data_IF_968747438130
#
_entry.id   IF_968747438130
#
_cell.length_a   1.000
_cell.length_b   1.000
_cell.length_c   1.000
_cell.angle_alpha   90.00
_cell.angle_beta   90.00
_cell.angle_gamma   90.00
#
_symmetry.space_group_name_H-M   'P 1'
#
loop_
_entity.id
_entity.type
_entity.pdbx_description
1 polymer ?
#
# COMPACT_ATOMS: atom_id res chain seq x y z
N UNK A 1 -31.41 -31.38 -5.17
CA UNK A 1 -30.40 -32.15 -5.59
C UNK A 1 -29.18 -31.30 -5.30
N UNK A 2 -29.00 -32.22 -4.12
CA UNK A 2 -27.33 -32.24 -3.48
C UNK A 2 -26.30 -32.52 -4.39
N UNK A 3 -25.30 -31.86 -4.73
CA UNK A 3 -23.97 -32.32 -5.34
C UNK A 3 -23.37 -32.98 -4.41
N UNK A 4 -22.90 -34.43 -4.00
CA UNK A 4 -22.00 -35.06 -3.12
C UNK A 4 -21.02 -34.67 -3.58
N UNK A 5 -20.18 -34.10 -2.73
CA UNK A 5 -18.57 -34.03 -3.38
C UNK A 5 -18.01 -35.30 -3.25
N UNK A 6 -17.56 -35.49 -3.93
CA UNK A 6 -16.89 -37.06 -3.96
C UNK A 6 -15.74 -36.79 -3.44
N UNK A 7 -15.35 -37.74 -2.61
CA UNK A 7 -14.70 -37.48 -1.27
C UNK A 7 -12.99 -37.67 -2.15
N UNK A 8 -12.86 -37.36 -2.68
CA UNK A 8 -11.13 -37.48 -3.44
C UNK A 8 -10.19 -37.39 -2.21
N UNK A 9 -9.70 -39.16 -2.71
CA UNK A 9 -8.64 -39.28 -1.84
C UNK A 9 -7.20 -38.21 -1.83
N UNK A 10 -6.76 -37.97 -0.42
CA UNK A 10 -5.81 -36.78 -0.59
C UNK A 10 -4.72 -37.25 -2.02
N UNK A 11 -4.48 -37.93 -2.24
CA UNK A 11 -3.84 -37.87 -3.40
C UNK A 11 -4.35 -37.75 -4.57
N UNK A 12 -5.80 -37.92 -5.03
CA UNK A 12 -5.92 -37.18 -6.45
C UNK A 12 -6.18 -36.14 -6.03
N UNK A 13 -6.37 -36.08 -5.08
CA UNK A 13 -6.70 -33.58 -5.15
C UNK A 13 -5.24 -33.55 -5.32
N UNK A 14 -4.33 -33.93 -4.73
CA UNK A 14 -2.35 -33.53 -4.83
C UNK A 14 -2.60 -33.98 -6.29
N UNK A 15 -2.21 -34.72 -6.80
CA UNK A 15 -2.37 -35.21 -8.05
C UNK A 15 -2.49 -33.85 -9.11
N UNK A 16 -4.08 -33.23 -9.04
CA UNK A 16 -4.63 -32.38 -9.83
C UNK A 16 -4.02 -31.10 -9.34
N UNK A 17 -3.53 -30.95 -8.31
CA UNK A 17 -2.60 -29.80 -7.77
C UNK A 17 -1.34 -29.49 -8.89
N UNK A 18 -0.68 -30.68 -8.92
CA UNK A 18 0.76 -30.94 -9.42
C UNK A 18 0.25 -30.45 -11.06
N UNK A 19 -0.65 -31.30 -11.47
CA UNK A 19 -1.33 -30.93 -12.91
C UNK A 19 -1.57 -29.78 -13.16
N UNK A 20 -2.15 -28.95 -12.34
CA UNK A 20 -2.55 -27.47 -12.64
C UNK A 20 -1.82 -26.61 -12.51
N UNK A 21 -0.51 -26.23 -11.33
CA UNK A 21 0.73 -25.54 -11.09
C UNK A 21 1.73 -26.28 -10.81
N UNK A 22 2.06 -27.33 -11.55
CA UNK A 22 3.70 -28.04 -11.82
C UNK A 22 4.18 -28.32 -10.10
N UNK A 23 5.35 -28.85 -10.24
CA UNK A 23 6.10 -29.64 -8.85
C UNK A 23 6.57 -28.27 -8.12
N UNK A 24 6.60 -27.37 -8.44
CA UNK A 24 6.97 -26.27 -8.00
C UNK A 24 6.37 -25.89 -6.61
N UNK A 25 6.34 -26.00 -4.94
CA UNK A 25 5.38 -25.15 -4.10
C UNK A 25 5.35 -23.95 -4.04
N UNK A 26 6.32 -23.31 -4.83
CA UNK A 26 6.15 -21.58 -4.49
C UNK A 26 4.82 -21.12 -5.86
N UNK A 27 4.79 -22.33 -6.42
CA UNK A 27 3.25 -22.06 -7.48
C UNK A 27 2.44 -21.80 -6.77
N UNK A 28 2.20 -23.06 -5.58
CA UNK A 28 0.76 -23.25 -4.93
C UNK A 28 -0.14 -22.32 -4.59
N UNK A 29 -1.38 -22.29 -4.57
CA UNK A 29 -2.17 -21.56 -3.79
C UNK A 29 -1.74 -21.65 -1.98
N UNK A 30 -1.94 -21.03 -1.38
CA UNK A 30 -1.31 -20.85 -0.24
C UNK A 30 -2.49 -21.81 0.92
N UNK A 31 -3.99 -21.98 -0.10
CA UNK A 31 -4.61 -22.56 1.32
C UNK A 31 -4.83 -24.26 0.58
N UNK A 32 -4.08 -24.63 -0.16
CA UNK A 32 -3.51 -25.71 -0.66
C UNK A 32 -2.34 -26.49 -0.36
N UNK A 33 -1.26 -25.46 -0.48
CA UNK A 33 0.55 -25.33 0.34
C UNK A 33 0.31 -26.34 1.60
N UNK A 34 -0.15 -26.32 2.47
CA UNK A 34 0.01 -26.62 3.87
C UNK A 34 -0.46 -28.17 3.69
N UNK A 35 -1.29 -28.24 3.18
CA UNK A 35 -2.17 -29.73 3.00
C UNK A 35 -1.55 -30.71 1.82
N UNK A 36 -0.54 -29.85 1.02
CA UNK A 36 0.33 -30.61 0.37
C UNK A 36 2.01 -31.10 0.87
N UNK A 37 1.92 -30.12 1.43
CA UNK A 37 3.19 -30.54 2.39
C UNK A 37 2.99 -31.44 3.16
N UNK A 38 2.21 -31.07 4.33
CA UNK A 38 1.84 -32.60 5.30
C UNK A 38 1.47 -33.73 4.21
N UNK A 39 1.07 -34.06 3.18
CA UNK A 39 1.03 -34.76 2.84
C UNK A 39 2.43 -35.65 2.17
N UNK A 40 3.13 -34.80 1.65
CA UNK A 40 4.54 -35.07 1.31
C UNK A 40 5.46 -35.77 2.47
N UNK A 41 5.01 -35.04 3.48
CA UNK A 41 6.02 -35.39 4.57
C UNK A 41 5.48 -36.92 5.03
N UNK A 42 3.97 -37.39 4.85
CA UNK A 42 3.37 -38.50 5.89
C UNK A 42 3.74 -39.58 4.58
N UNK A 43 3.36 -39.24 3.64
CA UNK A 43 3.09 -40.37 2.13
C UNK A 43 4.56 -40.34 0.66
N UNK A 44 4.68 -42.15 1.17
CA UNK A 44 5.49 -41.69 -0.35
C UNK A 44 5.21 -42.31 -1.58
N UNK A 45 3.99 -42.41 -1.74
CA UNK A 45 2.94 -42.08 -3.10
C UNK A 45 3.29 -40.74 -3.27
N UNK A 46 2.85 -39.81 -2.24
CA UNK A 46 2.74 -38.54 -2.64
C UNK A 46 4.71 -37.65 -3.52
N UNK A 47 5.42 -38.42 -2.60
CA UNK A 47 6.72 -37.82 -3.13
C UNK A 47 7.19 -38.30 -4.61
N UNK A 48 6.48 -39.61 -4.79
CA UNK A 48 7.15 -40.71 -6.17
C UNK A 48 6.44 -39.67 -7.05
N UNK A 49 4.59 -39.09 -7.04
CA UNK A 49 4.15 -38.54 -7.96
C UNK A 49 4.95 -37.03 -7.97
N UNK A 50 5.38 -36.44 -7.40
CA UNK A 50 6.09 -34.88 -7.18
C UNK A 50 7.46 -35.63 -7.85
N UNK A 51 8.61 -36.61 -7.88
CA UNK A 51 9.54 -36.38 -8.53
C UNK A 51 9.21 -37.36 -9.87
N UNK A 52 8.11 -38.12 -9.97
CA UNK A 52 8.07 -37.84 -11.59
C UNK A 52 7.26 -36.58 -12.57
N UNK A 53 6.34 -35.73 -11.64
CA UNK A 53 6.08 -34.37 -12.06
C UNK A 53 8.05 -33.88 -12.76
N UNK A 54 8.66 -33.62 -11.65
CA UNK A 54 9.65 -32.95 -11.73
C UNK A 54 10.36 -33.14 -13.14
N UNK A 55 10.66 -35.01 -13.08
CA UNK A 55 11.28 -35.39 -14.03
C UNK A 55 10.33 -35.46 -15.84
N UNK A 56 9.50 -34.81 -16.05
CA UNK A 56 8.67 -34.40 -16.54
C UNK A 56 8.74 -33.01 -16.91
N UNK A 57 8.76 -32.18 -16.14
CA UNK A 57 9.70 -30.66 -16.42
C UNK A 57 10.48 -30.76 -17.09
N UNK A 58 11.50 -31.11 -15.73
CA UNK A 58 13.26 -31.35 -16.89
C UNK A 58 13.37 -31.53 -18.39
N UNK A 59 12.63 -33.09 -18.33
CA UNK A 59 12.36 -33.29 -19.53
C UNK A 59 11.88 -32.47 -21.15
N UNK A 60 10.70 -31.73 -20.26
CA UNK A 60 10.38 -30.81 -21.18
C UNK A 60 11.24 -28.78 -21.26
N UNK A 61 12.00 -28.81 -20.78
CA UNK A 61 12.80 -27.90 -20.48
C UNK A 61 13.99 -28.19 -21.30
N UNK A 62 14.56 -29.51 -21.15
CA UNK A 62 15.38 -29.84 -21.95
C UNK A 62 15.21 -30.23 -24.02
N UNK A 63 13.70 -30.66 -24.00
CA UNK A 63 13.24 -30.37 -25.14
C UNK A 63 13.29 -29.07 -25.84
N UNK A 64 13.22 -27.93 -25.18
CA UNK A 64 13.22 -26.79 -25.55
C UNK A 64 14.26 -26.43 -26.24
N UNK A 65 14.30 -25.44 -27.68
CA UNK A 65 15.38 -25.06 -28.34
C UNK A 65 15.88 -23.67 -27.25
N UNK A 66 17.34 -23.87 -26.47
CA UNK A 66 18.24 -23.46 -25.89
C UNK A 66 18.47 -22.04 -26.72
N UNK A 67 18.54 -20.50 -26.24
CA UNK A 67 18.76 -19.83 -26.87
C UNK A 67 20.28 -19.99 -27.19
N UNK A 68 20.86 -18.93 -28.34
CA UNK A 68 22.27 -19.15 -28.67
C UNK A 68 23.12 -18.35 -27.47
N UNK A 69 24.16 -18.94 -27.14
CA UNK A 69 24.62 -17.69 -26.14
C UNK A 69 25.20 -16.37 -26.32
N UNK A 70 25.33 -16.43 -27.91
CA UNK A 70 25.41 -15.10 -28.27
C UNK A 70 23.98 -14.33 -28.53
N UNK A 71 22.87 -14.78 -28.47
CA UNK A 71 21.66 -13.82 -27.69
C UNK A 71 21.82 -13.47 -26.52
N UNK A 72 21.92 -14.47 -25.57
CA UNK A 72 21.90 -13.96 -24.63
C UNK A 72 23.19 -13.40 -24.03
N UNK A 73 24.41 -13.03 -24.52
CA UNK A 73 24.96 -12.50 -24.10
C UNK A 73 24.29 -10.73 -24.64
N UNK A 74 24.04 -10.70 -25.52
CA UNK A 74 23.81 -9.43 -26.37
C UNK A 74 22.58 -9.06 -25.49
N UNK A 75 21.54 -9.72 -25.11
CA UNK A 75 20.34 -9.56 -24.17
C UNK A 75 20.92 -9.39 -22.20
N UNK A 76 21.82 -9.52 -21.76
CA UNK A 76 22.45 -9.24 -20.80
C UNK A 76 23.47 -7.93 -20.80
N UNK A 77 23.87 -7.68 -21.84
CA UNK A 77 24.38 -6.20 -22.02
C UNK A 77 23.92 -5.21 -22.54
N UNK A 78 22.24 -5.43 -22.71
CA UNK A 78 21.47 -4.43 -23.04
C UNK A 78 21.12 -4.32 -21.93
N UNK A 79 20.99 -5.12 -21.22
CA UNK A 79 20.27 -5.20 -19.39
C UNK A 79 21.23 -4.20 -18.24
N UNK A 80 22.67 -4.90 -18.49
CA UNK A 80 23.68 -4.08 -17.89
C UNK A 80 23.57 -2.39 -18.08
N UNK A 81 23.20 -2.28 -20.07
CA UNK A 81 23.64 -0.79 -20.48
C UNK A 81 22.33 -0.12 -19.68
N UNK A 82 20.75 -0.52 -19.75
CA UNK A 82 19.28 -0.10 -19.31
C UNK A 82 19.45 0.56 -18.01
N UNK A 83 20.13 -1.13 -16.88
CA UNK A 83 20.60 -0.56 -15.41
C UNK A 83 21.48 0.54 -15.02
N UNK A 84 22.47 0.90 -15.86
CA UNK A 84 23.35 2.07 -15.77
C UNK A 84 23.34 3.19 -15.98
N UNK A 85 22.11 3.10 -17.20
CA UNK A 85 21.33 4.75 -17.74
C UNK A 85 20.17 5.10 -16.73
N UNK A 86 19.54 4.15 -15.75
CA UNK A 86 18.40 3.88 -15.03
C UNK A 86 18.65 5.48 -14.06
N UNK A 87 18.00 6.66 -13.58
CA UNK A 87 18.40 7.22 -12.87
C UNK A 87 18.36 6.13 -11.43
N UNK A 88 18.70 6.08 -10.47
CA UNK A 88 18.89 5.91 -9.58
C UNK A 88 17.73 6.27 -8.31
N UNK A 89 17.27 5.73 -7.82
CA UNK A 89 15.79 6.01 -6.89
C UNK A 89 16.26 7.58 -6.00
N UNK A 90 15.91 8.72 -6.22
CA UNK A 90 16.01 9.63 -5.61
C UNK A 90 16.23 9.15 -4.33
N UNK A 91 16.78 9.43 -3.54
CA UNK A 91 16.69 9.28 -1.86
C UNK A 91 15.64 9.88 -1.37
N UNK A 92 14.64 9.58 -1.34
CA UNK A 92 13.32 9.91 -1.08
C UNK A 92 13.90 11.45 0.25
N UNK A 93 13.54 12.78 -0.35
CA UNK A 93 14.23 14.22 0.77
C UNK A 93 13.36 13.72 2.42
N UNK A 94 13.82 14.20 3.05
CA UNK A 94 13.48 14.55 4.47
C UNK A 94 11.98 15.18 4.66
N UNK A 95 11.98 15.90 3.57
CA UNK A 95 10.47 16.65 3.23
C UNK A 95 9.16 15.48 2.54
N UNK A 96 10.11 14.40 1.90
CA UNK A 96 8.76 13.71 1.10
C UNK A 96 8.66 12.67 2.27
N UNK A 97 9.77 12.26 3.40
CA UNK A 97 8.94 11.81 4.32
C UNK A 97 8.27 11.69 5.38
N UNK A 98 8.56 13.30 5.53
CA UNK A 98 7.75 14.43 6.78
C UNK A 98 6.02 14.19 5.96
N UNK A 99 5.76 14.97 4.68
CA UNK A 99 4.57 14.73 4.09
C UNK A 99 3.71 13.74 3.88
N UNK A 100 4.64 12.71 3.76
CA UNK A 100 4.09 11.41 3.81
C UNK A 100 3.53 10.51 5.31
N UNK A 101 4.47 10.70 6.31
CA UNK A 101 3.55 10.87 7.40
C UNK A 101 2.43 11.66 7.87
N UNK A 102 2.56 13.47 6.98
CA UNK A 102 1.64 14.04 7.73
C UNK A 102 0.71 13.92 6.78
N UNK A 103 0.57 13.23 5.43
CA UNK A 103 -0.65 12.73 4.33
C UNK A 103 -1.75 12.31 5.67
N UNK A 104 -1.80 11.39 6.09
CA UNK A 104 -3.35 10.68 6.99
C UNK A 104 -3.89 12.24 7.48
N UNK A 105 -3.27 13.32 7.83
CA UNK A 105 -3.87 14.30 8.76
C UNK A 105 -3.98 15.48 7.65
N UNK A 106 -3.86 15.29 6.75
CA UNK A 106 -4.43 16.50 5.47
C UNK A 106 -5.35 16.63 4.94
N UNK A 107 -6.55 16.31 4.86
CA UNK A 107 -7.98 16.26 5.02
C UNK A 107 -8.60 17.56 5.88
N UNK A 108 -8.02 17.23 7.34
CA UNK A 108 -8.06 18.38 8.22
C UNK A 108 -7.73 19.40 8.45
N UNK A 109 -6.98 20.10 7.90
CA UNK A 109 -5.91 21.18 7.78
C UNK A 109 -6.54 22.23 6.89
N UNK A 110 -6.77 21.88 6.03
CA UNK A 110 -7.48 23.85 5.28
C UNK A 110 -8.91 24.43 5.83
N UNK A 111 -9.96 23.15 6.17
CA UNK A 111 -11.18 23.64 6.98
C UNK A 111 -10.76 24.85 7.99
N UNK A 112 -9.88 24.32 9.25
CA UNK A 112 -9.37 24.89 10.12
C UNK A 112 -9.07 26.84 9.56
N UNK A 113 -8.10 26.28 8.79
CA UNK A 113 -7.63 27.88 8.34
C UNK A 113 -8.79 28.79 7.30
N UNK A 114 -9.11 28.03 6.48
CA UNK A 114 -10.98 29.04 6.30
C UNK A 114 -11.88 29.19 7.14
N UNK A 115 -11.89 28.34 8.35
CA UNK A 115 -12.41 28.83 9.43
C UNK A 115 -12.03 30.04 10.29
N UNK A 116 -10.79 29.95 10.79
CA UNK A 116 -10.39 31.07 11.18
C UNK A 116 -10.07 32.38 10.34
N UNK A 117 -10.06 32.86 9.00
CA UNK A 117 -9.99 33.51 7.98
C UNK A 117 -11.23 34.31 8.14
N UNK A 118 -11.74 33.30 7.68
CA UNK A 118 -13.63 33.74 7.81
C UNK A 118 -14.08 34.25 9.48
N UNK A 119 -13.20 33.86 10.41
CA UNK A 119 -13.72 34.60 11.68
C UNK A 119 -13.34 35.68 11.46
N UNK A 120 -11.53 35.76 11.67
CA UNK A 120 -11.34 37.02 11.59
C UNK A 120 -11.55 38.27 10.91
N UNK A 121 -11.84 37.65 9.61
CA UNK A 121 -12.84 38.59 8.31
C UNK A 121 -14.58 38.88 8.68
N UNK A 122 -14.60 38.22 10.06
CA UNK A 122 -16.05 38.75 10.57
C UNK A 122 -16.10 39.45 11.25
N UNK A 123 -15.11 39.61 12.86
CA UNK A 123 -14.62 40.43 13.40
C UNK A 123 -13.91 41.57 13.00
N UNK A 124 -13.12 41.58 12.03
CA UNK A 124 -12.70 43.28 10.91
C UNK A 124 -14.34 43.47 10.72
N UNK A 125 -15.01 42.89 10.28
CA UNK A 125 -16.36 43.68 9.69
C UNK A 125 -17.50 44.08 10.67
N UNK A 126 -17.29 43.00 11.65
CA UNK A 126 -18.28 43.59 12.91
C UNK A 126 -17.75 44.84 14.43
N UNK A 127 -16.35 45.29 13.61
CA UNK A 127 -15.70 46.48 14.35
C UNK A 127 -16.60 47.44 13.82
N UNK A 128 -17.62 47.83 14.57
CA UNK A 128 -18.60 48.82 14.27
C UNK A 128 -18.15 50.22 15.31
N UNK A 129 -18.04 51.18 14.87
CA UNK A 129 -17.32 52.39 15.70
C UNK A 129 -17.73 52.23 17.15
N UNK A 130 -16.86 51.88 18.14
CA UNK A 130 -16.67 52.07 19.51
C UNK A 130 -17.81 52.59 20.02
N UNK A 131 -19.30 52.09 20.52
CA UNK A 131 -20.35 52.52 21.36
C UNK A 131 -19.48 53.38 22.46
N UNK A 132 -20.61 54.64 22.17
CA UNK A 132 -20.38 56.07 23.15
C UNK A 132 -19.20 55.49 24.58
N UNK A 133 -18.35 56.39 24.77
CA UNK A 133 -17.72 56.64 26.03
C UNK A 133 -18.56 56.32 27.33
N UNK A 134 -18.47 55.73 28.22
CA UNK A 134 -19.46 55.41 29.06
C UNK A 134 -19.35 56.20 30.52
N UNK A 135 -18.31 56.62 29.84
CA UNK A 135 -18.22 58.19 31.25
C UNK A 135 -18.70 59.48 30.91
N UNK A 136 -18.93 59.83 29.11
CA UNK A 136 -19.56 61.04 29.06
C UNK A 136 -20.27 61.59 29.99
N UNK A 137 -21.45 61.01 30.44
CA UNK A 137 -22.45 61.44 30.89
C UNK A 137 -21.79 62.04 32.70
N UNK A 138 -20.96 61.92 33.23
CA UNK A 138 -20.42 62.06 34.13
C UNK A 138 -19.47 63.06 34.20
N UNK A 139 -19.04 63.49 33.18
CA UNK A 139 -17.86 64.55 33.13
C UNK A 139 -18.59 66.15 32.95
N UNK A 140 -20.12 65.90 32.38
CA UNK A 140 -21.47 67.01 31.92
C UNK A 140 -21.26 67.06 33.40
N UNK A 141 -21.49 66.72 34.59
CA UNK A 141 -22.07 67.24 36.07
C UNK A 141 -21.48 68.33 36.66
N UNK A 142 -21.77 69.83 36.68
CA UNK A 142 -21.29 70.92 37.16
C UNK A 142 -21.29 70.33 38.72
N UNK A 143 -20.00 70.72 38.86
CA UNK A 143 -19.51 70.80 40.35
C UNK A 143 -20.29 72.21 41.16
N UNK A 144 -21.14 72.01 41.96
CA UNK A 144 -21.77 73.44 42.04
C UNK A 144 -21.13 73.64 43.20
N UNK A 145 -20.12 74.96 42.44
CA UNK A 145 -19.44 75.46 43.44
C UNK A 145 -20.90 76.75 44.07
N UNK A 146 -20.87 76.78 45.29
CA UNK A 146 -21.71 77.62 45.98
C UNK A 146 -21.32 78.35 47.34
N UNK A 147 -20.78 79.38 47.21
CA UNK A 147 -19.45 80.39 48.39
C UNK A 147 -20.39 80.61 49.72
N UNK A 148 -19.05 80.32 49.90
CA UNK A 148 -19.06 81.39 51.73
C UNK A 148 -17.63 81.63 51.91
#
# INVERSE_FOLDING_TARGET
MTHVLPTHRPLDRFTRLLDAHGPEPSRWPARDRAAAEALLANSAAARALLAEARALEARLVAALPQPAPEAVARLQANLARAIARSPLPAPASAWTRLTARLRPAAPIGWGAFAAMATCALWLSFSAGPAVGDPLGPLQALPIAEDPL
#
